data_IF_683676178200
#
_entry.id   IF_683676178200
#
_cell.length_a   1.000
_cell.length_b   1.000
_cell.length_c   1.000
_cell.angle_alpha   90.00
_cell.angle_beta   90.00
_cell.angle_gamma   90.00
#
_symmetry.space_group_name_H-M   'P 1'
#
loop_
_entity.id
_entity.type
_entity.pdbx_description
1 polymer ?
#
# COMPACT_ATOMS: atom_id res chain seq x y z
N UNK A 1 -45.47 -52.79 25.78
CA UNK A 1 -45.29 -54.09 25.46
C UNK A 1 -44.63 -53.78 23.74
N UNK A 2 -42.60 -53.63 24.39
CA UNK A 2 -41.50 -54.65 24.40
C UNK A 2 -41.40 -54.96 22.81
N UNK A 3 -40.58 -54.48 22.21
CA UNK A 3 -39.37 -53.97 22.81
C UNK A 3 -38.03 -55.15 22.86
N UNK A 4 -37.17 -55.45 21.59
CA UNK A 4 -36.28 -56.59 20.92
C UNK A 4 -34.94 -55.45 21.08
N UNK A 5 -34.82 -55.72 22.03
CA UNK A 5 -32.67 -55.52 21.84
C UNK A 5 -32.15 -57.10 20.94
N UNK A 6 -31.38 -56.84 20.31
CA UNK A 6 -29.59 -57.06 20.57
C UNK A 6 -29.11 -57.12 19.63
N UNK A 7 -27.49 -56.44 19.56
CA UNK A 7 -26.65 -56.64 20.14
C UNK A 7 -25.44 -55.66 19.85
N UNK A 8 -24.49 -55.23 19.94
CA UNK A 8 -23.63 -54.83 19.97
C UNK A 8 -22.16 -55.91 19.38
N UNK A 9 -21.21 -55.58 18.87
CA UNK A 9 -19.93 -55.94 18.85
C UNK A 9 -18.67 -54.77 18.92
N UNK A 10 -18.17 -55.06 19.80
CA UNK A 10 -17.10 -53.97 19.68
C UNK A 10 -15.94 -54.51 19.66
N UNK A 11 -15.03 -54.25 18.42
CA UNK A 11 -13.37 -54.26 18.82
C UNK A 11 -13.00 -53.16 17.48
N UNK A 12 -12.48 -51.98 18.20
CA UNK A 12 -11.22 -51.17 18.65
C UNK A 12 -10.17 -51.44 17.77
N UNK A 13 -10.08 -50.39 16.76
CA UNK A 13 -8.93 -50.39 16.67
C UNK A 13 -6.84 -50.47 15.62
N UNK A 14 -7.22 -49.46 14.85
CA UNK A 14 -5.84 -49.27 14.03
C UNK A 14 -5.70 -48.37 13.44
N UNK A 15 -4.82 -47.06 13.55
CA UNK A 15 -4.48 -46.45 12.65
C UNK A 15 -3.54 -46.93 11.20
N UNK A 16 -4.01 -46.01 10.11
CA UNK A 16 -3.61 -45.93 8.93
C UNK A 16 -3.90 -45.42 7.88
N UNK A 17 -3.29 -44.42 7.41
CA UNK A 17 -3.36 -43.47 6.75
C UNK A 17 -4.62 -43.14 5.25
N UNK A 18 -5.03 -42.83 5.03
CA UNK A 18 -6.19 -42.73 3.88
C UNK A 18 -7.30 -42.00 4.31
N UNK A 19 -7.49 -40.75 4.15
CA UNK A 19 -8.34 -39.65 3.44
C UNK A 19 -8.13 -38.64 3.06
N UNK A 20 -8.57 -38.27 1.60
CA UNK A 20 -8.78 -36.53 0.95
C UNK A 20 -6.93 -36.70 0.00
N UNK A 21 -7.20 -37.93 -0.66
CA UNK A 21 -7.18 -37.61 -2.07
C UNK A 21 -8.65 -37.11 -2.89
N UNK A 22 -8.85 -36.07 -2.42
CA UNK A 22 -10.33 -35.44 -3.61
C UNK A 22 -9.98 -36.00 -4.38
N UNK A 23 -11.55 -36.00 -5.11
CA UNK A 23 -12.15 -36.50 -6.48
C UNK A 23 -11.65 -35.49 -7.35
N UNK A 24 -11.50 -35.58 -8.70
CA UNK A 24 -10.89 -35.18 -10.13
C UNK A 24 -11.69 -34.27 -10.32
N UNK A 25 -11.62 -32.77 -10.19
CA UNK A 25 -11.87 -31.66 -11.26
C UNK A 25 -13.09 -31.14 -10.95
N UNK A 26 -13.61 -30.38 -9.49
CA UNK A 26 -14.47 -29.73 -9.43
C UNK A 26 -13.02 -28.56 -8.55
N UNK A 27 -13.24 -27.19 -9.32
CA UNK A 27 -12.70 -26.24 -8.74
C UNK A 27 -13.48 -25.92 -7.65
N UNK A 28 -12.45 -25.69 -6.77
CA UNK A 28 -12.88 -24.95 -5.17
C UNK A 28 -13.27 -23.26 -5.48
N UNK A 29 -14.86 -23.45 -5.34
CA UNK A 29 -15.54 -22.34 -5.44
C UNK A 29 -14.38 -20.90 -4.64
N UNK A 30 -14.10 -20.07 -5.49
CA UNK A 30 -13.33 -18.83 -5.06
C UNK A 30 -14.21 -17.93 -4.48
N UNK A 31 -13.95 -18.24 -2.86
CA UNK A 31 -14.78 -17.20 -1.70
C UNK A 31 -13.57 -16.21 -1.69
N UNK A 32 -14.27 -14.83 -0.98
CA UNK A 32 -13.48 -13.61 -0.77
C UNK A 32 -12.13 -13.93 0.35
N UNK A 33 -12.45 -15.24 1.44
CA UNK A 33 -11.70 -15.62 1.83
C UNK A 33 -10.17 -16.32 1.14
N UNK A 34 -10.22 -16.26 -0.23
CA UNK A 34 -8.75 -16.73 -1.07
C UNK A 34 -8.18 -15.63 -0.90
N UNK A 35 -8.92 -14.39 -0.85
CA UNK A 35 -7.74 -12.73 -0.99
C UNK A 35 -7.43 -12.95 0.45
N UNK A 36 -7.22 -13.33 1.16
CA UNK A 36 -6.57 -13.23 2.35
C UNK A 36 -5.25 -14.21 2.31
N UNK A 37 -4.36 -13.74 2.35
CA UNK A 37 -2.96 -14.30 2.18
C UNK A 37 -3.26 -16.05 4.01
N UNK A 38 -2.59 -16.88 3.72
CA UNK A 38 -2.86 -17.93 4.77
C UNK A 38 -1.33 -17.47 5.67
N UNK A 39 -1.28 -16.24 6.05
CA UNK A 39 -0.46 -16.38 7.30
C UNK A 39 -0.12 -17.17 8.10
N UNK A 40 -0.43 -17.78 8.72
CA UNK A 40 -0.12 -18.72 9.46
C UNK A 40 0.71 -19.99 9.19
N UNK A 41 0.97 -19.97 7.74
CA UNK A 41 1.53 -20.84 6.91
C UNK A 41 3.13 -20.19 6.74
N UNK A 42 3.39 -19.30 6.73
CA UNK A 42 4.13 -18.55 6.02
C UNK A 42 5.26 -17.48 7.22
N UNK A 43 6.19 -17.62 6.61
CA UNK A 43 7.43 -17.06 8.10
C UNK A 43 8.68 -15.61 6.95
N UNK A 44 8.69 -15.08 7.55
CA UNK A 44 9.79 -14.32 6.15
C UNK A 44 10.88 -14.54 5.79
N UNK A 45 11.18 -15.87 6.39
CA UNK A 45 12.38 -16.36 5.65
C UNK A 45 11.76 -17.05 3.70
N UNK A 46 10.03 -17.06 3.87
CA UNK A 46 9.95 -17.52 2.62
C UNK A 46 9.58 -16.65 1.87
N UNK A 47 9.93 -15.07 2.00
CA UNK A 47 9.68 -13.98 1.68
C UNK A 47 11.36 -13.17 1.02
N UNK A 48 12.65 -13.74 1.40
CA UNK A 48 13.65 -13.04 1.34
C UNK A 48 14.38 -13.56 -0.08
N UNK A 49 13.77 -14.60 -0.76
CA UNK A 49 14.40 -14.21 -1.88
C UNK A 49 13.64 -12.96 -3.13
N UNK A 50 12.75 -12.97 -2.46
CA UNK A 50 11.56 -11.76 -3.72
C UNK A 50 12.29 -10.67 -2.91
N UNK A 51 12.77 -10.48 -1.86
CA UNK A 51 12.83 -8.97 -1.14
C UNK A 51 14.60 -8.15 -1.25
N UNK A 52 14.67 -7.38 -1.69
CA UNK A 52 16.37 -6.52 -1.11
C UNK A 52 16.20 -6.60 -0.01
N UNK A 53 16.94 -7.15 1.09
CA UNK A 53 17.21 -6.58 2.55
C UNK A 53 17.37 -5.66 2.66
N UNK A 54 18.60 -5.22 2.01
CA UNK A 54 19.30 -4.00 2.22
C UNK A 54 18.53 -2.66 2.04
N UNK A 55 17.65 -2.45 1.18
CA UNK A 55 16.70 -1.56 0.22
C UNK A 55 15.11 -1.79 1.17
N UNK A 56 14.90 -0.60 1.54
CA UNK A 56 13.47 0.11 2.10
C UNK A 56 12.91 0.31 0.93
N UNK A 57 11.56 -0.24 1.01
CA UNK A 57 10.47 0.14 -0.24
C UNK A 57 10.62 1.37 -0.61
N UNK A 58 10.38 1.86 -1.91
CA UNK A 58 11.00 3.50 -2.46
C UNK A 58 8.90 3.70 -1.72
N UNK A 59 9.19 5.30 -1.51
CA UNK A 59 7.97 5.80 -1.29
C UNK A 59 7.05 5.84 -1.79
N UNK A 60 7.20 5.55 -3.34
CA UNK A 60 6.03 5.19 -4.35
C UNK A 60 5.33 4.30 -3.86
N UNK A 61 5.55 3.06 -3.41
CA UNK A 61 5.69 2.27 -3.18
C UNK A 61 5.20 1.83 -1.59
N UNK A 62 5.44 2.81 -0.65
CA UNK A 62 4.75 2.97 0.72
C UNK A 62 3.48 2.95 1.01
N UNK A 63 2.91 2.53 1.43
CA UNK A 63 1.29 2.95 1.48
C UNK A 63 1.36 3.74 2.94
N UNK A 64 2.37 3.71 3.95
CA UNK A 64 2.53 4.47 5.34
C UNK A 64 2.57 5.34 4.62
N UNK A 65 3.54 5.95 3.48
CA UNK A 65 4.14 7.28 2.85
C UNK A 65 2.53 8.14 2.13
N UNK A 66 2.11 7.47 1.23
CA UNK A 66 1.11 8.24 0.54
C UNK A 66 -0.36 8.01 1.81
N UNK A 67 -0.88 7.43 2.75
CA UNK A 67 -1.05 8.01 3.61
C UNK A 67 -0.65 8.96 4.60
N UNK A 68 0.48 9.31 4.98
CA UNK A 68 1.16 10.36 5.28
C UNK A 68 1.21 11.24 4.13
N UNK A 69 0.90 11.79 2.79
CA UNK A 69 0.56 12.85 1.97
C UNK A 69 -0.83 13.14 2.22
N UNK A 70 -1.56 11.93 1.95
CA UNK A 70 -3.11 12.37 2.53
C UNK A 70 -3.43 13.24 3.67
N UNK A 71 -2.79 12.74 4.81
CA UNK A 71 -2.62 13.63 5.94
C UNK A 71 -2.50 15.20 5.81
N UNK A 72 -1.22 15.23 5.03
CA UNK A 72 -0.68 16.43 4.78
C UNK A 72 -1.71 17.28 3.96
N UNK A 73 -2.24 17.03 3.16
CA UNK A 73 -3.45 17.71 2.20
C UNK A 73 -4.30 17.83 3.28
N UNK A 74 -5.05 16.89 4.62
CA UNK A 74 -5.95 17.30 4.89
C UNK A 74 -5.46 18.63 5.91
N UNK A 75 -4.08 18.89 6.08
CA UNK A 75 -3.72 20.17 7.32
C UNK A 75 -4.00 21.10 5.78
N UNK A 76 -3.35 21.15 4.81
CA UNK A 76 -3.83 22.17 4.13
C UNK A 76 -4.72 23.42 3.78
N UNK A 77 -5.74 21.89 3.97
CA UNK A 77 -7.59 22.71 3.75
C UNK A 77 -8.51 22.79 4.51
N UNK A 78 -9.78 23.61 4.89
CA UNK A 78 -10.85 23.11 5.66
C UNK A 78 -11.34 21.90 5.45
N UNK A 79 -12.03 21.38 6.37
CA UNK A 79 -12.40 20.16 6.53
C UNK A 79 -13.78 20.17 5.15
N UNK A 80 -14.24 20.94 5.09
CA UNK A 80 -15.54 20.74 4.04
C UNK A 80 -15.05 20.65 2.75
N UNK A 81 -13.72 20.74 2.42
CA UNK A 81 -13.11 20.43 0.88
C UNK A 81 -13.31 18.77 0.88
N UNK A 82 -12.88 18.07 2.14
CA UNK A 82 -12.93 17.03 2.38
C UNK A 82 -14.63 15.74 2.55
N UNK A 83 -15.58 16.71 2.99
CA UNK A 83 -16.62 16.19 3.49
C UNK A 83 -17.13 15.09 2.64
N UNK A 84 -17.28 15.60 1.16
CA UNK A 84 -17.90 14.46 0.71
C UNK A 84 -17.68 13.40 0.38
N UNK A 85 -16.18 13.15 0.65
CA UNK A 85 -15.36 11.67 0.43
C UNK A 85 -15.00 11.42 1.80
N UNK A 86 -15.28 11.39 2.78
CA UNK A 86 -14.88 10.78 4.30
C UNK A 86 -14.25 9.58 4.29
N UNK A 87 -14.42 8.47 3.49
CA UNK A 87 -14.04 7.48 3.00
C UNK A 87 -12.75 6.68 2.44
N UNK A 88 -12.33 8.31 2.36
CA UNK A 88 -10.60 7.91 1.62
C UNK A 88 -9.70 7.50 2.96
N UNK A 89 -10.24 7.95 4.44
CA UNK A 89 -9.68 7.50 5.51
C UNK A 89 -9.76 6.59 6.21
N UNK A 90 -9.86 5.50 5.23
CA UNK A 90 -9.67 3.73 5.47
C UNK A 90 -8.44 3.41 6.90
N UNK A 91 -8.23 3.81 7.67
CA UNK A 91 -7.34 3.26 8.66
C UNK A 91 -7.32 1.92 8.37
N UNK A 92 -6.08 1.64 8.25
CA UNK A 92 -5.82 0.51 7.76
C UNK A 92 -5.78 -0.33 8.88
N UNK A 93 -7.12 -1.67 8.71
CA UNK A 93 -6.82 -2.55 9.60
C UNK A 93 -5.42 -3.06 9.79
N UNK A 94 -5.25 -3.27 11.04
CA UNK A 94 -3.88 -3.88 11.70
C UNK A 94 -3.19 -4.79 10.94
N UNK A 95 -2.54 -4.86 10.24
CA UNK A 95 -1.47 -5.76 9.68
C UNK A 95 -1.41 -7.10 10.27
N UNK A 96 -1.31 -8.39 9.85
CA UNK A 96 -0.29 -9.09 10.60
C UNK A 96 0.86 -8.91 10.63
N UNK A 97 1.77 -9.10 11.37
CA UNK A 97 3.17 -8.24 11.74
C UNK A 97 4.48 -9.06 10.83
N UNK A 98 4.19 -10.35 10.22
CA UNK A 98 4.71 -10.64 9.26
C UNK A 98 4.27 -10.03 7.75
N UNK A 99 3.26 -9.38 8.06
CA UNK A 99 2.64 -8.57 6.36
C UNK A 99 2.84 -7.32 6.52
N UNK A 100 3.68 -6.82 7.73
CA UNK A 100 4.18 -5.38 8.50
C UNK A 100 5.22 -5.50 8.25
N UNK A 101 5.97 -6.70 8.41
CA UNK A 101 7.57 -6.43 8.15
C UNK A 101 8.07 -6.58 6.62
N UNK A 102 7.09 -7.05 5.98
CA UNK A 102 7.82 -7.43 4.69
C UNK A 102 7.53 -6.61 3.38
N UNK A 103 6.22 -5.19 3.74
CA UNK A 103 5.64 -4.06 2.80
C UNK A 103 6.98 -3.18 3.39
N UNK A 104 7.77 -3.45 4.23
CA UNK A 104 9.11 -2.63 4.79
C UNK A 104 10.23 -2.71 3.13
N UNK A 105 10.38 -3.83 3.23
CA UNK A 105 11.48 -3.68 2.24
C UNK A 105 11.09 -3.83 0.46
N UNK A 106 12.01 -3.38 -0.39
CA UNK A 106 11.86 -3.36 -1.88
C UNK A 106 11.72 -4.69 -2.12
N UNK A 107 10.52 -4.80 -3.35
CA UNK A 107 10.27 -6.12 -3.89
C UNK A 107 11.36 -6.16 -5.31
N UNK A 108 11.87 -6.89 -4.89
CA UNK A 108 13.03 -7.75 -6.23
C UNK A 108 12.15 -7.78 -7.26
N UNK A 109 11.68 -7.14 -8.38
CA UNK A 109 10.96 -7.44 -9.88
C UNK A 109 11.28 -8.82 -10.44
N UNK A 110 12.79 -8.37 -10.48
CA UNK A 110 13.62 -9.81 -11.37
C UNK A 110 13.25 -11.56 -10.86
N UNK A 111 13.36 -11.40 -9.52
CA UNK A 111 13.03 -12.65 -8.74
C UNK A 111 11.83 -12.77 -8.57
N UNK A 112 11.32 -11.54 -8.32
CA UNK A 112 9.02 -11.94 -8.48
C UNK A 112 8.75 -12.46 -9.50
N UNK A 113 8.94 -11.60 -11.24
CA UNK A 113 9.03 -11.90 -12.37
C UNK A 113 9.04 -13.41 -12.43
N UNK A 114 9.98 -13.83 -11.90
CA UNK A 114 10.55 -15.06 -12.19
C UNK A 114 9.46 -15.99 -11.56
N UNK A 115 9.37 -16.19 -10.24
CA UNK A 115 8.26 -16.80 -9.71
C UNK A 115 6.85 -16.90 -9.88
N UNK A 116 6.52 -15.77 -10.75
CA UNK A 116 5.19 -15.72 -11.13
C UNK A 116 4.90 -16.48 -12.52
N UNK A 117 3.91 -17.47 -12.01
CA UNK A 117 3.47 -18.68 -13.53
C UNK A 117 3.27 -17.48 -14.65
N UNK A 118 2.98 -18.04 -15.59
CA UNK A 118 2.19 -17.44 -17.32
C UNK A 118 1.20 -16.84 -16.90
N UNK A 119 0.73 -15.70 -16.81
CA UNK A 119 -0.80 -15.30 -16.59
C UNK A 119 -2.24 -16.26 -17.28
N UNK A 120 -2.88 -16.42 -16.66
CA UNK A 120 -4.24 -16.89 -17.64
C UNK A 120 -5.41 -16.53 -17.43
N UNK A 121 -6.62 -16.19 -18.04
CA UNK A 121 -7.79 -15.60 -17.52
C UNK A 121 -8.28 -17.03 -16.45
N UNK A 122 -9.01 -17.38 -15.98
CA UNK A 122 -9.69 -17.83 -15.22
C UNK A 122 -10.75 -17.74 -15.36
N UNK A 123 -11.79 -18.59 -16.25
CA UNK A 123 -12.81 -18.95 -16.93
C UNK A 123 -14.07 -18.90 -15.27
N UNK A 124 -15.16 -18.46 -15.14
CA UNK A 124 -16.05 -18.76 -13.85
C UNK A 124 -15.55 -17.46 -12.57
N UNK A 125 -15.50 -16.65 -12.83
CA UNK A 125 -15.72 -15.65 -11.46
C UNK A 125 -16.63 -15.50 -11.27
N UNK A 126 -16.47 -15.45 -9.21
CA UNK A 126 -17.82 -15.38 -8.89
C UNK A 126 -18.12 -14.34 -8.30
N UNK A 127 -19.32 -13.86 -7.94
CA UNK A 127 -20.01 -12.33 -7.83
C UNK A 127 -19.07 -11.79 -6.46
N UNK A 128 -18.44 -11.10 -6.60
CA UNK A 128 -17.63 -10.56 -5.31
C UNK A 128 -17.76 -8.70 -5.28
N UNK A 129 -17.91 -8.41 -3.24
CA UNK A 129 -18.04 -7.25 -3.46
C UNK A 129 -17.02 -6.51 -4.32
N UNK A 130 -17.53 -4.96 -3.63
CA UNK A 130 -16.66 -3.73 -4.69
C UNK A 130 -15.03 -3.64 -3.54
N UNK A 131 -15.49 -4.23 -2.45
CA UNK A 131 -13.86 -4.34 -1.61
C UNK A 131 -12.98 -5.28 -2.40
N UNK A 132 -13.74 -6.67 -2.11
CA UNK A 132 -13.17 -7.56 -2.96
C UNK A 132 -12.66 -7.07 -4.56
N UNK A 133 -13.48 -6.68 -5.37
CA UNK A 133 -12.67 -6.21 -6.97
C UNK A 133 -11.49 -4.98 -6.78
N UNK A 134 -11.94 -3.96 -6.03
CA UNK A 134 -11.12 -2.86 -6.00
C UNK A 134 -9.96 -3.67 -5.46
N UNK A 135 -9.63 -4.66 -4.47
CA UNK A 135 -8.33 -5.50 -4.17
C UNK A 135 -7.55 -5.89 -5.48
N UNK A 136 -8.66 -6.84 -6.11
CA UNK A 136 -8.29 -7.47 -7.27
C UNK A 136 -7.37 -6.51 -8.54
N UNK A 137 -8.07 -5.40 -8.27
CA UNK A 137 -7.42 -4.20 -9.72
C UNK A 137 -6.21 -3.58 -9.00
N UNK A 138 -5.94 -3.61 -7.52
CA UNK A 138 -5.25 -3.65 -6.96
C UNK A 138 -3.93 -4.21 -7.14
N UNK A 139 -3.97 -5.48 -7.18
CA UNK A 139 -3.46 -6.86 -7.22
C UNK A 139 -2.89 -6.16 -9.27
N UNK A 140 -3.74 -6.34 -9.86
CA UNK A 140 -3.67 -6.76 -11.27
C UNK A 140 -2.32 -5.07 -11.75
N UNK A 141 -2.89 -4.27 -10.93
CA UNK A 141 -1.50 -3.01 -10.96
C UNK A 141 -0.09 -2.88 -10.56
N UNK A 142 -0.09 -4.03 -9.14
CA UNK A 142 0.96 -4.87 -9.08
C UNK A 142 2.01 -5.77 -9.75
N UNK A 143 0.95 -6.54 -10.44
CA UNK A 143 1.50 -7.28 -11.29
C UNK A 143 1.72 -6.95 -12.84
N UNK A 144 1.60 -5.86 -13.15
CA UNK A 144 1.66 -4.83 -14.41
C UNK A 144 2.85 -4.32 -14.19
N UNK A 145 3.44 -3.93 -12.77
CA UNK A 145 4.76 -3.44 -12.73
C UNK A 145 5.32 -4.22 -12.12
N UNK A 146 5.29 -5.76 -11.85
CA UNK A 146 6.30 -6.45 -11.84
C UNK A 146 6.81 -7.21 -12.63
N UNK A 147 5.88 -7.23 -13.82
CA UNK A 147 5.96 -8.45 -15.04
C UNK A 147 6.44 -7.26 -15.98
N UNK A 148 6.42 -5.96 -16.08
CA UNK A 148 6.44 -4.82 -17.04
C UNK A 148 5.58 -4.69 -18.06
N UNK A 149 4.52 -4.65 -17.58
CA UNK A 149 3.18 -4.84 -18.60
C UNK A 149 2.81 -3.96 -18.54
N UNK A 150 1.73 -3.13 -19.74
CA UNK A 150 0.98 -2.46 -19.91
C UNK A 150 -0.38 -2.55 -18.98
N UNK A 151 -0.76 -3.94 -19.08
CA UNK A 151 -1.98 -3.84 -18.46
C UNK A 151 -1.95 -5.15 -17.85
N UNK A 152 -2.85 -5.06 -16.81
CA UNK A 152 -3.49 -7.17 -16.64
C UNK A 152 -4.61 -7.26 -16.22
N UNK A 153 -5.46 -7.88 -16.32
CA UNK A 153 -7.20 -8.02 -16.81
C UNK A 153 -7.42 -8.78 -14.81
N UNK A 154 -8.40 -7.92 -14.46
CA UNK A 154 -9.08 -9.25 -13.32
C UNK A 154 -8.93 -10.49 -13.34
N UNK A 155 -9.88 -11.25 -14.62
CA UNK A 155 -9.63 -12.45 -14.57
C UNK A 155 -8.08 -13.47 -14.55
N UNK A 156 -7.12 -12.63 -14.91
CA UNK A 156 -5.65 -12.97 -14.98
C UNK A 156 -4.97 -12.51 -13.38
N UNK A 157 -5.32 -11.72 -12.80
CA UNK A 157 -5.11 -11.84 -11.44
C UNK A 157 -6.03 -12.89 -10.30
N UNK A 158 -7.14 -13.13 -11.06
CA UNK A 158 -8.00 -14.54 -10.35
C UNK A 158 -7.00 -16.26 -11.27
N UNK A 159 -6.58 -16.07 -12.48
CA UNK A 159 -5.82 -17.33 -12.47
C UNK A 159 -4.79 -17.39 -11.99
N UNK A 160 -4.08 -16.12 -11.49
CA UNK A 160 -2.70 -15.82 -10.68
C UNK A 160 -2.94 -16.39 -9.42
N UNK A 161 -4.26 -15.77 -8.80
CA UNK A 161 -4.16 -15.98 -7.14
C UNK A 161 -4.55 -17.61 -6.71
N UNK A 162 -4.40 -18.31 -7.92
CA UNK A 162 -5.27 -20.02 -7.62
C UNK A 162 -3.76 -20.64 -8.16
N UNK A 163 -2.85 -20.54 -8.66
CA UNK A 163 -1.57 -21.06 -9.08
C UNK A 163 -0.38 -20.35 -8.49
N UNK A 164 -0.42 -19.46 -7.73
CA UNK A 164 0.66 -18.34 -7.51
C UNK A 164 1.13 -19.28 -6.33
N UNK A 165 2.71 -19.26 -5.99
CA UNK A 165 3.34 -19.54 -4.75
C UNK A 165 2.96 -18.70 -3.25
N UNK A 166 2.54 -19.16 -2.36
CA UNK A 166 2.05 -18.61 -1.60
C UNK A 166 2.54 -17.25 -1.29
N UNK A 167 4.21 -17.11 -1.09
CA UNK A 167 5.04 -16.13 -0.56
C UNK A 167 4.76 -15.02 -1.67
N UNK A 168 5.03 -15.26 -3.08
CA UNK A 168 4.73 -14.57 -3.93
C UNK A 168 3.50 -13.71 -4.35
N UNK A 169 2.42 -14.34 -4.11
CA UNK A 169 0.53 -14.12 -3.61
C UNK A 169 0.79 -13.42 -2.52
N UNK A 170 0.93 -13.67 -1.38
CA UNK A 170 1.30 -12.82 -0.38
C UNK A 170 1.65 -11.41 -0.32
N UNK A 171 2.97 -11.11 -1.32
CA UNK A 171 3.93 -9.79 -1.64
C UNK A 171 2.71 -9.24 -2.26
N UNK A 172 2.63 -9.82 -3.43
CA UNK A 172 1.66 -9.10 -4.48
C UNK A 172 0.19 -8.49 -3.91
N UNK A 173 -0.49 -9.29 -3.06
CA UNK A 173 -1.99 -9.41 -2.45
C UNK A 173 -1.57 -7.80 -1.90
N UNK A 174 -0.18 -7.77 -0.52
CA UNK A 174 -0.19 -6.43 0.15
C UNK A 174 0.59 -5.13 -0.01
N UNK A 175 1.26 -5.52 -1.59
CA UNK A 175 1.10 -4.28 -2.58
C UNK A 175 -0.44 -3.58 -3.17
N UNK A 176 -1.23 -4.35 -2.89
CA UNK A 176 -1.93 -3.81 -3.61
C UNK A 176 -2.87 -2.71 -3.39
N UNK A 177 -3.02 -2.47 -2.24
CA UNK A 177 -3.17 -1.10 -1.20
C UNK A 177 -3.17 0.15 -2.03
N UNK A 178 -1.65 -0.11 -2.33
CA UNK A 178 -0.52 1.16 -2.60
C UNK A 178 -1.28 1.53 -3.98
N UNK A 179 -1.99 1.12 -5.15
CA UNK A 179 -2.15 1.52 -6.07
C UNK A 179 -3.70 2.76 -5.54
N UNK A 180 -4.52 1.81 -4.67
CA UNK A 180 -5.66 2.49 -4.86
C UNK A 180 -5.22 3.97 -3.79
N UNK A 181 -4.00 3.99 -3.09
CA UNK A 181 -3.59 5.23 -1.96
C UNK A 181 -3.14 6.11 -2.85
N UNK A 182 -2.49 5.72 -4.16
CA UNK A 182 -1.69 6.56 -5.40
C UNK A 182 -2.65 7.33 -5.98
N UNK A 183 -3.88 6.72 -6.49
CA UNK A 183 -4.56 7.12 -6.90
C UNK A 183 -5.77 8.00 -6.01
N UNK A 184 -5.91 7.63 -4.67
CA UNK A 184 -6.48 9.13 -3.84
C UNK A 184 -5.37 10.22 -3.50
N UNK A 185 -4.15 9.83 -3.26
CA UNK A 185 -3.22 11.18 -3.27
C UNK A 185 -3.46 11.73 -4.38
N UNK A 186 -3.33 11.18 -5.94
CA UNK A 186 -3.20 12.48 -7.03
C UNK A 186 -4.76 13.32 -6.73
N UNK A 187 -5.82 12.12 -6.84
CA UNK A 187 -7.34 13.47 -6.82
C UNK A 187 -6.86 14.20 -5.47
N UNK A 188 -6.89 14.17 -4.36
CA UNK A 188 -6.61 14.67 -3.50
C UNK A 188 -5.35 15.94 -3.83
N UNK A 189 -4.69 15.77 -4.26
CA UNK A 189 -3.42 16.80 -4.39
C UNK A 189 -4.07 17.39 -5.85
N UNK A 190 -4.49 16.95 -6.58
CA UNK A 190 -5.31 17.79 -7.66
C UNK A 190 -6.65 18.58 -7.30
N UNK A 191 -7.43 18.28 -6.68
CA UNK A 191 -8.51 18.91 -5.94
C UNK A 191 -8.10 20.21 -5.00
N UNK A 192 -6.98 19.81 -3.82
CA UNK A 192 -6.44 20.55 -2.99
C UNK A 192 -5.81 21.97 -3.98
N UNK A 193 -4.96 21.52 -5.23
CA UNK A 193 -4.05 22.49 -5.81
C UNK A 193 -5.60 23.77 -6.73
N UNK A 194 -6.35 23.17 -7.16
CA UNK A 194 -7.41 23.73 -8.16
C UNK A 194 -8.38 25.06 -6.93
N UNK A 195 -8.48 23.58 -5.66
CA UNK A 195 -9.10 24.89 -4.31
C UNK A 195 -8.12 26.01 -4.25
N UNK A 196 -6.94 25.62 -3.61
CA UNK A 196 -5.98 27.25 -2.92
C UNK A 196 -5.26 27.76 -4.42
N UNK A 197 -5.60 27.78 -5.46
CA UNK A 197 -5.43 28.40 -6.60
C UNK A 197 -6.62 29.71 -6.81
N UNK A 198 -7.60 28.57 -6.18
CA UNK A 198 -8.43 29.75 -6.34
C UNK A 198 -9.29 30.71 -5.78
N UNK A 199 -8.68 30.54 -4.43
CA UNK A 199 -9.15 31.54 -3.16
C UNK A 199 -8.87 32.75 -3.69
N UNK A 200 -9.80 33.79 -3.86
CA UNK A 200 -9.82 35.03 -3.92
C UNK A 200 -8.60 35.94 -2.69
N UNK A 201 -9.58 35.61 -1.21
CA UNK A 201 -8.69 35.69 -0.22
C UNK A 201 -8.09 34.92 0.50
N UNK A 202 -6.90 34.07 0.18
CA UNK A 202 -6.02 33.09 0.68
C UNK A 202 -6.05 33.33 2.16
N UNK A 203 -6.41 32.71 3.27
CA UNK A 203 -5.52 32.69 4.55
C UNK A 203 -4.33 32.26 4.48
N UNK A 204 -3.13 33.38 5.32
CA UNK A 204 -1.98 32.88 5.66
C UNK A 204 -1.71 31.68 5.54
N UNK A 205 -2.16 30.60 6.31
CA UNK A 205 -1.88 29.01 6.37
C UNK A 205 -2.40 28.86 4.67
N UNK A 206 -3.68 28.89 4.01
CA UNK A 206 -3.83 28.47 2.67
C UNK A 206 -2.54 29.21 1.83
N UNK A 207 -2.08 30.26 2.23
CA UNK A 207 -0.83 30.33 1.12
C UNK A 207 0.18 29.83 1.31
N UNK A 208 0.38 29.71 2.68
CA UNK A 208 1.66 28.43 2.88
C UNK A 208 1.71 27.29 2.58
N UNK A 209 0.03 26.68 2.54
CA UNK A 209 -0.13 25.82 2.16
C UNK A 209 0.23 25.37 0.34
N UNK A 210 -0.19 26.10 -0.20
CA UNK A 210 0.12 26.61 -1.89
C UNK A 210 1.67 26.61 -2.19
N UNK A 211 2.29 27.42 -0.90
CA UNK A 211 3.49 27.75 -1.54
C UNK A 211 4.67 26.47 -1.48
N UNK A 212 3.83 25.52 -0.28
CA UNK A 212 4.71 24.19 0.30
C UNK A 212 4.09 23.42 -1.08
N UNK A 213 3.18 23.23 -1.99
CA UNK A 213 2.51 21.99 -2.59
C UNK A 213 3.43 22.96 -3.69
N UNK A 214 3.31 23.50 -4.08
CA UNK A 214 4.51 24.16 -5.62
C UNK A 214 5.46 23.79 -5.45
N UNK A 215 6.22 24.15 -4.39
CA UNK A 215 7.38 23.83 -4.04
C UNK A 215 7.45 21.93 -3.98
N UNK A 216 7.00 21.49 -3.61
CA UNK A 216 7.12 20.26 -3.22
C UNK A 216 6.56 19.42 -4.98
N UNK A 217 6.31 20.25 -5.82
CA UNK A 217 5.61 19.52 -7.44
C UNK A 217 7.31 20.12 -8.23
N UNK A 218 7.93 20.89 -7.76
CA UNK A 218 8.86 21.42 -8.52
C UNK A 218 10.30 20.30 -8.63
N UNK A 219 10.14 19.55 -10.13
CA UNK A 219 10.92 18.37 -10.47
C UNK A 219 11.67 19.01 -10.97
N UNK A 220 13.29 18.64 -10.79
CA UNK A 220 14.22 19.32 -11.64
C UNK A 220 14.90 17.97 -11.71
N UNK A 221 15.68 17.52 -12.86
CA UNK A 221 16.85 16.80 -13.79
C UNK A 221 18.00 16.57 -12.82
N UNK A 222 18.18 18.29 -12.30
CA UNK A 222 19.63 18.50 -11.95
C UNK A 222 19.42 17.74 -9.80
N UNK A 223 18.13 17.81 -9.59
CA UNK A 223 18.71 17.33 -8.25
C UNK A 223 18.61 15.82 -8.01
N UNK A 224 19.57 15.72 -6.88
CA UNK A 224 19.65 14.28 -6.23
C UNK A 224 18.27 13.30 -5.99
N UNK A 225 17.53 14.14 -5.25
CA UNK A 225 16.66 13.57 -4.47
C UNK A 225 14.70 14.33 -5.05
N UNK A 226 14.33 13.58 -4.90
CA UNK A 226 12.58 13.92 -5.04
C UNK A 226 12.55 14.42 -3.43
N UNK A 227 11.42 15.94 -3.93
CA UNK A 227 11.40 16.82 -2.95
C UNK A 227 10.45 16.12 -2.25
N UNK A 228 9.27 15.88 -2.65
CA UNK A 228 8.32 15.12 -1.75
C UNK A 228 8.78 14.06 -1.14
N UNK A 229 9.47 12.92 -1.76
CA UNK A 229 10.33 12.10 -0.96
C UNK A 229 11.33 12.73 0.26
N UNK A 230 12.02 13.72 -0.06
CA UNK A 230 12.79 14.41 1.05
C UNK A 230 12.10 15.12 2.23
N UNK A 231 11.04 15.52 1.91
CA UNK A 231 9.76 16.34 2.77
C UNK A 231 9.21 15.36 3.74
N UNK A 232 9.02 14.09 3.46
CA UNK A 232 7.62 13.31 3.85
C UNK A 232 8.76 11.76 4.49
N UNK A 233 9.60 11.48 4.03
CA UNK A 233 10.74 10.31 4.15
C UNK A 233 12.19 10.32 4.66
N UNK A 234 12.44 10.29 5.44
CA UNK A 234 13.97 9.74 5.94
C UNK A 234 14.77 8.91 4.82
N UNK A 235 16.09 8.69 4.42
CA UNK A 235 16.68 8.24 3.68
C UNK A 235 16.38 6.28 3.63
N UNK A 236 15.92 6.22 5.00
CA UNK A 236 15.73 5.04 5.52
C UNK A 236 13.89 4.07 4.61
N UNK A 237 13.91 5.72 3.93
CA UNK A 237 11.79 5.62 3.66
C UNK A 237 10.88 5.17 4.57
N UNK A 238 11.36 5.54 6.06
CA UNK A 238 10.42 5.68 7.41
C UNK A 238 10.02 7.14 7.02
N UNK A 239 8.62 7.14 7.33
CA UNK A 239 7.95 8.47 7.33
C UNK A 239 8.88 10.08 8.56
N UNK A 240 9.15 10.99 7.65
CA UNK A 240 9.82 11.57 8.66
C UNK A 240 8.82 12.46 9.84
N UNK A 241 8.83 11.88 10.79
CA UNK A 241 8.33 12.36 11.91
C UNK A 241 9.70 12.39 12.79
N UNK A 242 9.38 13.84 13.61
CA UNK A 242 10.19 14.28 14.93
C UNK A 242 10.32 13.70 16.17
N UNK A 243 11.05 13.65 16.83
CA UNK A 243 11.04 12.74 17.75
C UNK A 243 10.18 13.00 18.66
N UNK A 244 9.19 14.56 18.79
CA UNK A 244 8.09 14.67 19.43
C UNK A 244 7.23 14.08 18.94
N UNK A 245 6.92 13.31 17.85
CA UNK A 245 6.29 13.24 16.39
C UNK A 245 5.10 14.27 15.90
N UNK A 246 6.17 15.33 15.92
CA UNK A 246 5.98 16.72 14.81
C UNK A 246 6.36 15.99 13.83
N UNK A 247 5.30 16.71 12.98
CA UNK A 247 5.34 16.68 11.00
C UNK A 247 5.84 17.77 10.40
N UNK A 248 6.53 17.39 9.41
CA UNK A 248 7.39 18.94 8.73
C UNK A 248 6.54 19.59 8.10
N UNK A 249 5.18 19.65 8.08
CA UNK A 249 4.33 20.66 7.64
C UNK A 249 3.45 21.21 8.57
N UNK A 250 3.87 20.93 9.98
CA UNK A 250 3.30 21.64 10.90
C UNK A 250 4.36 22.75 11.61
N UNK A 251 5.70 22.39 11.65
CA UNK A 251 6.55 23.79 11.86
C UNK A 251 6.08 24.83 10.77
N UNK A 252 6.23 24.60 9.71
CA UNK A 252 5.81 25.87 8.19
C UNK A 252 4.53 26.31 8.73
N UNK A 253 3.23 25.68 9.14
CA UNK A 253 2.00 26.06 9.22
C UNK A 253 2.12 26.98 10.52
N UNK A 254 2.74 26.97 11.58
CA UNK A 254 2.62 27.33 12.73
C UNK A 254 3.69 28.44 12.54
N UNK A 255 4.41 28.64 11.18
CA UNK A 255 5.08 30.04 11.17
C UNK A 255 4.16 30.73 10.21
N UNK A 256 3.10 30.41 9.80
CA UNK A 256 2.28 31.22 8.80
C UNK A 256 1.46 31.40 10.23
N UNK A 257 0.84 31.29 11.03
CA UNK A 257 0.09 31.57 12.13
C UNK A 257 1.13 32.51 13.34
N UNK A 258 1.88 32.34 12.92
CA UNK A 258 2.88 33.71 13.62
C UNK A 258 3.38 34.72 13.15
N UNK A 259 2.65 35.12 11.52
CA UNK A 259 2.82 35.94 10.91
C UNK A 259 3.78 35.71 10.07
N UNK A 260 5.06 35.17 10.15
CA UNK A 260 6.24 34.93 9.69
C UNK A 260 6.02 34.72 7.88
N UNK A 261 7.13 35.11 7.18
CA UNK A 261 7.13 34.45 5.82
C UNK A 261 7.41 33.57 5.27
N UNK A 262 6.49 32.54 4.61
CA UNK A 262 6.15 31.28 4.48
C UNK A 262 6.67 31.53 2.71
N UNK A 263 7.88 31.39 2.38
CA UNK A 263 8.74 31.52 1.07
C UNK A 263 9.19 30.25 0.64
N UNK A 264 9.28 30.15 -0.97
CA UNK A 264 10.16 29.26 -1.48
C UNK A 264 11.67 29.13 -1.07
N UNK A 265 11.92 30.15 -1.04
CA UNK A 265 13.31 30.51 -0.72
C UNK A 265 13.70 29.80 1.07
N UNK A 266 12.77 29.89 1.49
CA UNK A 266 12.95 29.27 2.67
C UNK A 266 12.99 27.49 2.76
N UNK A 267 12.02 26.91 2.24
CA UNK A 267 11.87 25.69 1.64
C UNK A 267 13.45 24.86 1.20
N UNK A 268 13.82 25.70 0.06
CA UNK A 268 15.12 25.74 -0.62
C UNK A 268 16.19 25.33 0.74
N UNK A 269 16.15 26.25 1.39
CA UNK A 269 17.29 26.44 2.73
C UNK A 269 16.86 24.82 2.97
N UNK A 270 15.47 24.94 3.98
CA UNK A 270 15.68 24.05 4.60
C UNK A 270 16.35 22.55 3.86
N UNK A 271 15.40 22.22 2.60
CA UNK A 271 16.32 20.88 1.23
C UNK A 271 17.96 20.98 1.59
N UNK A 272 18.15 22.41 1.57
CA UNK A 272 19.76 22.22 1.11
C UNK A 272 20.10 21.52 2.54
N UNK A 273 20.13 22.34 3.90
CA UNK A 273 20.02 21.84 5.41
C UNK A 273 20.04 20.67 5.60
N UNK A 274 19.32 19.67 4.65
CA UNK A 274 18.83 18.57 4.83
C UNK A 274 19.07 17.57 4.49
N UNK A 275 20.09 17.80 3.52
CA UNK A 275 20.58 16.97 1.90
C UNK A 275 22.31 16.94 2.62
N UNK A 276 22.63 18.08 3.52
CA UNK A 276 24.06 18.27 4.18
C UNK A 276 24.25 16.95 5.31
N UNK A 277 23.04 17.26 5.92
CA UNK A 277 22.75 16.59 6.88
C UNK A 277 22.84 15.25 7.08
N UNK A 278 21.96 14.73 5.87
CA UNK A 278 21.60 13.32 6.06
C UNK A 278 21.87 12.86 4.58
N UNK A 279 22.17 11.16 4.72
CA UNK A 279 23.32 10.09 3.44
C UNK A 279 21.76 9.71 2.84
N UNK A 280 21.37 10.67 2.20
CA UNK A 280 20.85 9.86 0.53
C UNK A 280 21.51 9.48 -0.52
N UNK A 281 20.81 7.96 -0.65
CA UNK A 281 21.01 7.01 -1.22
C UNK A 281 20.96 8.29 -3.26
N UNK A 282 22.17 8.66 -3.64
CA UNK A 282 21.96 9.02 -5.13
C UNK A 282 22.29 8.18 -6.35
#
# INVERSE_FOLDING_TARGET
>A
MGGTQTKRRRSSGSTGAEAALGDEGTPIPFDECTLVPRWSRLRFSDFEPFLHLDRFVEPAWSDSYLQYQLEFFHACAPRELWANEPGRHTRKPDLPTLASEIVRFQPDKDALATAIPPLHPAPNRPSLSDKAMRKLQGMAHVLAWVLDLSDVSVDEVFGFAQTAPPAVYALIREFAPVSNCKTLVWHASTELHLHLTNLRHPTPHESAALTLLIWLAQSSLERPVDRSHLFFAFPDGSRRIGRSGEKPWEWWFARAGRGASCDAARLDAWEKETLEREEWPV
#
